data_IF_595645246871
#
_entry.id   IF_595645246871
#
_cell.length_a   1.000
_cell.length_b   1.000
_cell.length_c   1.000
_cell.angle_alpha   90.00
_cell.angle_beta   90.00
_cell.angle_gamma   90.00
#
_symmetry.space_group_name_H-M   'P 1'
#
loop_
_entity.id
_entity.type
_entity.pdbx_description
1 polymer ?
#
# COMPACT_ATOMS: atom_id res chain seq x y z
N UNK A 1 -5.20 -19.76 1.82
CA UNK A 1 -5.12 -18.84 0.68
C UNK A 1 -6.14 -17.80 1.06
N UNK A 2 -6.15 -16.20 1.45
CA UNK A 2 -7.32 -15.74 1.57
C UNK A 2 -8.13 -15.32 0.16
N UNK A 3 -9.37 -15.86 0.25
CA UNK A 3 -10.24 -15.75 -0.76
C UNK A 3 -10.90 -14.30 -1.54
N UNK A 4 -9.88 -13.63 -2.35
CA UNK A 4 -9.92 -11.88 -2.53
C UNK A 4 -11.47 -11.72 -3.74
N UNK A 5 -11.62 -12.80 -4.54
CA UNK A 5 -12.54 -12.92 -5.03
C UNK A 5 -13.82 -12.64 -4.70
N UNK A 6 -14.17 -13.08 -3.14
CA UNK A 6 -15.68 -13.61 -2.60
C UNK A 6 -16.29 -11.62 -1.96
N UNK A 7 -14.86 -10.87 -2.11
CA UNK A 7 -15.13 -9.53 -1.85
C UNK A 7 -16.16 -8.92 -2.30
N UNK A 8 -17.49 -8.37 -2.22
CA UNK A 8 -18.31 -7.59 -2.67
C UNK A 8 -18.49 -6.19 -2.44
N UNK A 9 -17.16 -5.55 -2.82
CA UNK A 9 -16.60 -4.08 -2.94
C UNK A 9 -15.81 -4.06 -3.93
N UNK A 10 -15.20 -2.65 -3.96
CA UNK A 10 -14.70 -2.28 -4.84
C UNK A 10 -12.66 -2.42 -4.19
N UNK A 11 -11.88 -2.38 -4.33
CA UNK A 11 -10.36 -3.67 -3.80
C UNK A 11 -9.64 -2.10 -4.06
N UNK A 12 -9.08 -1.55 -2.76
CA UNK A 12 -7.71 -0.63 -3.23
C UNK A 12 -6.18 -1.43 -2.44
N UNK A 13 -5.51 -2.25 -3.15
CA UNK A 13 -3.94 -2.12 -3.27
C UNK A 13 -3.14 -1.26 -3.24
N UNK A 14 -2.02 -1.25 -1.89
CA UNK A 14 -1.13 -0.07 -1.62
C UNK A 14 0.06 -0.62 -0.84
N UNK A 15 1.20 -0.81 -1.74
CA UNK A 15 2.26 -1.66 -0.82
C UNK A 15 3.71 0.01 -1.31
N UNK A 16 4.76 -0.85 -0.77
CA UNK A 16 5.61 -0.79 -0.70
C UNK A 16 6.75 -1.52 -1.51
N UNK A 17 7.56 -1.23 -2.79
CA UNK A 17 8.27 -2.15 -3.43
C UNK A 17 9.80 -2.24 -2.79
N UNK A 18 10.23 -1.80 -1.47
CA UNK A 18 11.20 -2.00 -0.68
C UNK A 18 10.61 -2.28 0.87
N UNK A 19 9.19 -2.79 0.68
CA UNK A 19 8.74 -3.93 2.36
C UNK A 19 9.97 -4.60 2.61
N UNK A 20 10.68 -4.49 3.96
CA UNK A 20 11.48 -5.23 3.97
C UNK A 20 10.94 -6.11 5.57
N UNK A 21 9.50 -6.09 5.74
CA UNK A 21 8.71 -7.13 6.90
C UNK A 21 8.24 -7.99 6.12
N UNK A 22 7.41 -7.66 4.72
CA UNK A 22 7.23 -9.31 4.29
C UNK A 22 7.35 -8.63 2.71
N UNK A 23 7.00 -9.58 1.69
CA UNK A 23 6.43 -8.88 0.05
C UNK A 23 5.81 -8.74 -0.42
N UNK A 24 5.14 -7.14 0.09
CA UNK A 24 3.88 -6.72 0.17
C UNK A 24 3.42 -6.59 -1.34
N UNK A 25 4.16 -6.20 -2.24
CA UNK A 25 4.00 -5.72 -3.34
C UNK A 25 4.00 -6.88 -4.47
N UNK A 26 4.68 -7.97 -4.23
CA UNK A 26 4.59 -9.41 -4.72
C UNK A 26 3.24 -10.05 -4.09
N UNK A 27 2.60 -10.02 -2.85
CA UNK A 27 1.35 -10.47 -2.40
C UNK A 27 0.40 -9.68 -3.38
N UNK A 28 0.26 -8.40 -3.36
CA UNK A 28 -0.82 -7.36 -3.87
C UNK A 28 -0.86 -7.69 -5.43
N UNK A 29 0.00 -7.90 -6.38
CA UNK A 29 0.00 -8.65 -7.89
C UNK A 29 -0.69 -9.83 -7.56
N UNK A 30 -0.40 -11.24 -6.56
CA UNK A 30 -1.18 -12.04 -7.04
C UNK A 30 -2.58 -11.92 -6.02
N UNK A 31 -2.81 -11.08 -5.84
CA UNK A 31 -4.18 -10.64 -5.75
C UNK A 31 -4.63 -10.14 -6.68
N UNK A 32 -4.19 -9.10 -7.30
CA UNK A 32 -4.94 -8.57 -8.52
C UNK A 32 -4.81 -9.36 -9.49
N UNK A 33 -3.87 -10.74 -9.81
CA UNK A 33 -4.52 -11.77 -10.54
C UNK A 33 -5.29 -12.68 -10.45
N UNK A 34 -5.61 -13.24 -9.30
CA UNK A 34 -6.78 -13.78 -8.54
C UNK A 34 -7.92 -12.93 -8.77
N UNK A 35 -8.23 -11.73 -8.79
CA UNK A 35 -9.51 -10.80 -9.33
C UNK A 35 -9.60 -10.81 -10.41
N UNK A 36 -8.53 -10.80 -11.50
CA UNK A 36 -8.50 -10.84 -12.92
C UNK A 36 -8.88 -12.35 -13.39
N UNK A 37 -8.29 -13.18 -12.81
CA UNK A 37 -8.86 -14.82 -13.37
C UNK A 37 -10.40 -15.22 -12.71
N UNK A 38 -10.84 -14.50 -12.12
CA UNK A 38 -11.92 -15.05 -11.55
C UNK A 38 -13.28 -14.05 -11.90
N UNK A 39 -13.00 -12.93 -13.22
CA UNK A 39 -13.99 -12.43 -13.59
C UNK A 39 -14.74 -11.13 -12.42
N UNK A 40 -13.84 -10.63 -11.63
CA UNK A 40 -14.43 -10.06 -10.34
C UNK A 40 -15.07 -8.58 -10.68
N UNK A 41 -16.13 -8.64 -9.75
CA UNK A 41 -17.17 -7.40 -10.89
C UNK A 41 -17.05 -6.15 -10.24
N UNK A 42 -16.29 -5.86 -8.89
CA UNK A 42 -16.49 -4.95 -9.10
C UNK A 42 -14.94 -3.67 -8.95
N UNK A 43 -14.39 -2.43 -9.22
CA UNK A 43 -13.23 -1.89 -9.44
C UNK A 43 -12.17 -2.55 -8.40
N UNK A 44 -11.02 -2.47 -9.09
CA UNK A 44 -10.12 -3.36 -8.13
C UNK A 44 -8.31 -2.62 -8.93
N UNK A 45 -7.58 -1.94 -7.95
CA UNK A 45 -6.54 -1.08 -8.38
C UNK A 45 -5.28 -1.62 -7.23
N UNK A 46 -4.39 -1.56 -8.10
CA UNK A 46 -2.99 -1.48 -6.87
C UNK A 46 -2.02 -0.28 -7.34
N UNK A 47 -1.45 0.35 -6.15
CA UNK A 47 -0.60 1.25 -6.23
C UNK A 47 0.81 0.91 -5.43
N UNK A 48 1.97 0.54 -6.28
CA UNK A 48 3.22 0.39 -5.73
C UNK A 48 4.18 1.45 -5.92
N UNK A 49 4.37 1.43 -4.64
CA UNK A 49 5.88 2.99 -4.52
C UNK A 49 7.20 2.22 -4.92
N UNK A 50 7.77 2.64 -5.28
CA UNK A 50 8.92 1.97 -5.58
C UNK A 50 9.76 3.24 -4.39
N UNK A 51 11.23 2.61 -3.92
CA UNK A 51 11.53 2.84 -2.43
C UNK A 51 11.00 3.02 -1.06
N UNK A 52 9.67 2.27 -1.24
CA UNK A 52 8.66 2.73 -0.31
C UNK A 52 8.64 1.41 0.60
N UNK A 53 9.48 1.29 1.89
CA UNK A 53 8.90 0.38 3.04
C UNK A 53 7.52 -0.02 3.47
N UNK A 54 8.01 -0.64 4.60
CA UNK A 54 6.41 -1.33 4.95
C UNK A 54 5.43 -0.07 5.84
N UNK A 55 6.06 0.71 6.22
CA UNK A 55 5.50 1.40 7.32
C UNK A 55 4.64 3.21 6.50
N UNK A 56 4.99 2.86 5.03
CA UNK A 56 4.72 4.49 4.38
C UNK A 56 3.11 4.81 4.57
N UNK A 57 2.42 3.93 5.11
CA UNK A 57 0.62 3.93 4.71
C UNK A 57 0.06 4.43 5.87
N UNK A 58 0.55 4.04 7.26
CA UNK A 58 0.14 3.78 8.49
C UNK A 58 0.03 2.77 9.08
N UNK A 59 1.01 2.31 10.13
CA UNK A 59 0.82 1.56 10.74
C UNK A 59 1.11 2.18 12.22
N UNK A 60 0.36 2.47 12.78
CA UNK A 60 0.79 2.71 14.12
C UNK A 60 1.56 3.95 15.27
N UNK A 61 2.55 4.41 14.36
CA UNK A 61 3.47 5.05 14.52
C UNK A 61 4.14 6.41 13.65
N UNK A 62 2.64 6.83 13.29
CA UNK A 62 2.84 8.39 12.89
C UNK A 62 3.20 8.37 11.33
N UNK A 63 3.82 7.34 10.51
CA UNK A 63 3.80 7.42 9.05
C UNK A 63 2.95 6.74 8.30
N UNK A 64 1.32 7.50 8.52
CA UNK A 64 0.46 7.19 7.57
C UNK A 64 -0.69 8.01 7.30
N UNK A 65 0.02 9.39 8.31
CA UNK A 65 -0.76 11.08 7.94
C UNK A 65 -0.23 11.69 6.96
N UNK A 66 -0.30 11.91 5.83
CA UNK A 66 0.44 12.61 5.10
C UNK A 66 0.70 14.02 5.89
N UNK A 67 2.23 14.56 5.59
CA UNK A 67 2.27 15.99 6.40
C UNK A 67 2.96 15.74 7.48
N UNK A 68 2.94 14.34 8.14
CA UNK A 68 3.69 14.14 9.55
C UNK A 68 5.69 13.89 8.93
N UNK A 69 6.21 14.08 10.19
CA UNK A 69 7.54 14.22 9.44
C UNK A 69 7.49 12.28 9.26
N UNK A 70 8.54 11.65 8.53
CA UNK A 70 8.60 10.18 8.39
C UNK A 70 9.24 10.13 9.98
N UNK A 71 8.93 9.29 10.30
CA UNK A 71 9.44 8.40 11.69
C UNK A 71 10.68 8.06 11.42
N UNK A 72 11.94 8.60 12.70
CA UNK A 72 13.38 8.58 12.72
C UNK A 72 13.61 6.83 12.23
N UNK A 73 13.55 6.09 11.01
CA UNK A 73 13.95 4.80 11.28
C UNK A 73 15.23 4.57 10.81
N UNK A 74 16.27 5.12 11.65
CA UNK A 74 17.80 5.04 11.08
C UNK A 74 18.14 4.16 12.39
N UNK A 75 18.36 2.73 11.67
CA UNK A 75 18.74 1.32 12.56
C UNK A 75 18.09 0.56 12.41
N UNK A 76 17.50 -0.72 13.39
CA UNK A 76 17.25 -1.77 13.34
C UNK A 76 15.60 -1.74 13.38
N UNK A 77 14.62 -0.25 13.37
CA UNK A 77 13.42 0.17 13.37
C UNK A 77 12.88 -0.06 11.74
N UNK A 78 14.08 0.22 10.75
CA UNK A 78 14.05 0.39 9.32
C UNK A 78 13.00 -1.13 8.80
N UNK A 79 11.76 -0.62 8.44
CA UNK A 79 11.37 -1.60 7.81
C UNK A 79 11.09 -1.29 5.97
N UNK A 80 12.23 -1.10 5.54
CA UNK A 80 12.98 -0.62 3.89
C UNK A 80 12.35 0.62 3.65
N UNK A 81 12.69 0.95 2.35
CA UNK A 81 12.28 2.41 2.01
C UNK A 81 13.22 3.19 2.14
N UNK A 82 13.25 4.58 1.63
CA UNK A 82 14.02 5.72 1.67
C UNK A 82 13.32 7.29 2.69
N UNK A 83 13.12 7.57 2.97
CA UNK A 83 12.70 9.00 3.97
C UNK A 83 11.75 9.67 2.92
N UNK A 84 12.57 9.98 1.56
CA UNK A 84 12.12 10.48 0.32
C UNK A 84 11.09 9.36 -0.27
N UNK A 85 11.59 8.65 -0.15
CA UNK A 85 10.58 7.95 -1.03
C UNK A 85 9.35 7.37 -0.30
N UNK A 86 9.55 6.66 0.96
CA UNK A 86 7.82 7.21 2.15
C UNK A 86 7.74 8.24 2.19
N UNK A 87 8.10 9.15 2.64
CA UNK A 87 7.38 10.70 2.38
C UNK A 87 6.29 10.57 1.20
N UNK A 88 6.94 10.40 -0.13
CA UNK A 88 6.28 10.58 -1.20
C UNK A 88 5.02 9.82 -1.44
N UNK A 89 5.09 8.08 -1.01
CA UNK A 89 4.73 7.13 -1.33
C UNK A 89 3.50 7.75 -0.08
N UNK A 90 3.70 8.12 1.14
CA UNK A 90 2.62 8.49 1.80
C UNK A 90 1.89 9.58 1.49
N UNK A 91 2.13 10.80 0.80
CA UNK A 91 1.19 11.63 0.04
C UNK A 91 -0.01 11.31 -0.90
N UNK A 92 0.65 10.80 -1.57
CA UNK A 92 0.68 10.03 -3.23
C UNK A 92 -1.11 8.98 -2.43
N UNK A 93 0.05 7.92 -1.75
CA UNK A 93 -1.39 6.82 -1.70
C UNK A 93 -2.36 7.48 -0.69
N UNK A 94 -2.20 8.55 0.12
CA UNK A 94 -3.76 9.08 1.22
C UNK A 94 -3.81 10.11 -0.22
N UNK A 95 -3.23 10.88 -1.12
CA UNK A 95 -4.51 11.16 -2.04
C UNK A 95 -5.37 10.26 -2.91
N UNK A 96 -4.44 9.11 -3.29
CA UNK A 96 -5.32 7.77 -4.22
C UNK A 96 -6.37 7.51 -3.69
N UNK A 97 -6.34 7.25 -1.83
CA UNK A 97 -7.22 6.77 -0.89
C UNK A 97 -8.53 7.69 -1.15
N UNK A 98 -8.54 9.20 -1.17
CA UNK A 98 -9.27 9.83 -0.79
C UNK A 98 -10.36 9.88 -2.27
N UNK A 99 -9.13 9.69 -3.09
CA UNK A 99 -10.14 9.32 -4.70
C UNK A 99 -11.04 8.53 -4.90
N UNK A 100 -10.21 7.42 -4.00
CA UNK A 100 -10.79 5.75 -4.32
C UNK A 100 -11.98 5.99 -4.00
N UNK A 101 -12.38 6.64 -2.45
CA UNK A 101 -13.45 6.55 -1.71
C UNK A 101 -14.71 7.31 -1.85
N UNK A 102 -14.13 8.44 -2.23
CA UNK A 102 -15.22 9.45 -3.04
C UNK A 102 -15.84 9.35 -4.21
N UNK A 103 -15.42 7.96 -5.18
CA UNK A 103 -15.12 7.72 -6.48
C UNK A 103 -16.40 6.39 -6.64
N UNK A 104 -16.38 6.16 -5.15
CA UNK A 104 -17.37 4.72 -5.23
C UNK A 104 -18.46 5.14 -3.90
#
# INVERSE_FOLDING_TARGET
>A
SIAVENIQCPILFISGEDDQTWPSAMMAERMMERLRTNDFAYEFRHLSYPNAGHNFAGGGQGCGIPFLPPEDYSGSSARGGTDKGNALAASQSWEALLQFIGNN
#
